data_IF_600297820788
#
_entry.id   IF_600297820788
#
_cell.length_a   1.000
_cell.length_b   1.000
_cell.length_c   1.000
_cell.angle_alpha   90.00
_cell.angle_beta   90.00
_cell.angle_gamma   90.00
#
_symmetry.space_group_name_H-M   'P 1'
#
loop_
_entity.id
_entity.type
_entity.pdbx_description
1 polymer ?
#
# COMPACT_ATOMS: atom_id res chain seq x y z
N UNK A 1 -2.87 8.31 17.33
CA UNK A 1 -3.38 7.26 17.51
C UNK A 1 -4.31 7.13 18.71
N UNK A 2 -5.56 6.37 18.33
CA UNK A 2 -6.80 6.67 19.11
C UNK A 2 -6.65 5.21 20.20
N UNK A 3 -6.53 3.98 20.29
CA UNK A 3 -6.31 3.23 20.62
C UNK A 3 -5.14 3.12 21.71
N UNK A 4 -3.81 3.54 21.10
CA UNK A 4 -2.53 3.74 22.15
C UNK A 4 -3.02 4.78 23.12
N UNK A 5 -4.30 5.42 22.94
CA UNK A 5 -3.99 6.91 23.76
C UNK A 5 -5.26 6.22 25.20
N UNK A 6 -6.11 5.16 24.60
CA UNK A 6 -7.23 4.36 25.41
C UNK A 6 -6.55 3.21 26.26
N UNK A 7 -5.64 2.69 25.63
CA UNK A 7 -4.69 1.62 26.64
C UNK A 7 -4.22 2.43 27.31
N UNK A 8 -2.99 3.49 27.40
CA UNK A 8 -2.64 3.93 27.96
C UNK A 8 -3.24 4.40 29.57
N UNK A 9 -4.54 5.62 29.27
CA UNK A 9 -5.56 5.88 29.97
C UNK A 9 -5.81 4.22 30.98
N UNK A 10 -6.25 3.52 30.73
CA UNK A 10 -6.73 1.97 31.13
C UNK A 10 -5.91 0.81 31.23
N UNK A 11 -4.43 1.37 31.47
CA UNK A 11 -3.30 0.03 31.93
C UNK A 11 -3.37 -0.58 30.91
N UNK A 12 -3.69 -0.39 29.66
CA UNK A 12 -3.78 -1.51 28.53
C UNK A 12 -4.92 -2.49 28.53
N UNK A 13 -5.86 -2.48 29.19
CA UNK A 13 -7.01 -3.54 29.05
C UNK A 13 -8.21 -3.15 27.45
N UNK A 14 -8.09 -4.38 27.44
CA UNK A 14 -8.81 -4.21 26.03
C UNK A 14 -10.36 -4.27 26.26
N UNK A 15 -10.95 -4.82 27.37
CA UNK A 15 -12.34 -4.62 27.69
C UNK A 15 -12.95 -3.13 27.74
N UNK A 16 -11.30 -2.79 28.41
CA UNK A 16 -11.99 -0.89 28.57
C UNK A 16 -12.27 -0.06 27.09
N UNK A 17 -11.24 -0.52 26.34
CA UNK A 17 -10.75 -0.12 24.61
C UNK A 17 -11.50 -0.63 23.56
N UNK A 18 -12.55 -1.43 24.28
CA UNK A 18 -13.33 -2.44 23.33
C UNK A 18 -13.97 -1.78 21.92
N UNK A 19 -14.10 -0.20 22.11
CA UNK A 19 -14.82 0.58 21.12
C UNK A 19 -13.58 0.93 20.01
N UNK A 20 -12.26 1.53 20.56
CA UNK A 20 -11.21 2.13 19.82
C UNK A 20 -10.43 0.48 19.17
N UNK A 21 -10.82 -0.48 19.62
CA UNK A 21 -9.89 -1.85 19.27
C UNK A 21 -10.97 -2.14 18.17
N UNK A 22 -11.83 -1.59 18.04
CA UNK A 22 -13.12 -2.23 16.92
C UNK A 22 -12.78 -1.34 15.51
N UNK A 23 -12.74 -0.20 16.32
CA UNK A 23 -12.16 1.17 15.38
C UNK A 23 -11.11 0.55 14.32
N UNK A 24 -10.30 0.52 15.27
CA UNK A 24 -8.89 0.17 14.58
C UNK A 24 -8.91 -1.07 13.69
N UNK A 25 -9.58 -2.42 13.88
CA UNK A 25 -9.37 -3.51 13.25
C UNK A 25 -10.53 -3.34 12.29
N UNK A 26 -11.37 -2.51 12.02
CA UNK A 26 -11.80 -2.09 10.64
C UNK A 26 -11.25 -1.44 10.02
N UNK A 27 -10.61 -0.31 10.31
CA UNK A 27 -9.26 0.44 9.32
C UNK A 27 -8.41 -0.67 8.92
N UNK A 28 -7.55 -1.11 9.70
CA UNK A 28 -7.23 -2.61 9.07
C UNK A 28 -7.66 -3.73 7.67
N UNK A 29 -9.15 -3.99 8.19
CA UNK A 29 -9.40 -4.66 7.00
C UNK A 29 -9.88 -4.06 6.19
N UNK A 30 -10.30 -2.82 6.01
CA UNK A 30 -10.65 -1.74 4.87
C UNK A 30 -9.00 -1.84 4.11
N UNK A 31 -7.81 -1.81 4.84
CA UNK A 31 -6.35 -1.11 3.93
C UNK A 31 -5.99 -2.96 3.61
N UNK A 32 -6.31 -3.45 4.23
CA UNK A 32 -5.78 -5.36 3.96
C UNK A 32 -6.78 -5.56 2.47
N UNK A 33 -7.73 -4.62 2.23
CA UNK A 33 -8.53 -5.14 0.99
C UNK A 33 -8.21 -4.12 -0.26
N UNK A 34 -7.80 -3.01 0.18
CA UNK A 34 -7.19 -2.27 -0.80
C UNK A 34 -5.75 -2.65 -1.02
N UNK A 35 -5.31 -3.37 -0.19
CA UNK A 35 -3.58 -4.08 -0.15
C UNK A 35 -3.70 -4.96 -0.98
N UNK A 36 -4.41 -6.01 -1.31
CA UNK A 36 -4.94 -6.65 -1.80
C UNK A 36 -5.50 -6.50 -3.46
N UNK A 37 -6.04 -5.55 -3.75
CA UNK A 37 -6.70 -4.98 -4.77
C UNK A 37 -5.46 -4.68 -5.16
N UNK A 38 -4.60 -3.33 -4.75
CA UNK A 38 -3.96 -2.84 -5.29
C UNK A 38 -3.20 -3.44 -5.94
N UNK A 39 -2.32 -4.57 -5.21
CA UNK A 39 -1.37 -5.26 -5.42
C UNK A 39 -1.77 -6.47 -6.51
N UNK A 40 -3.42 -6.72 -7.08
CA UNK A 40 -3.77 -7.52 -8.52
C UNK A 40 -3.62 -6.50 -9.49
N UNK A 41 -4.34 -5.03 -9.02
CA UNK A 41 -4.14 -4.06 -9.81
C UNK A 41 -2.88 -3.49 -10.22
N UNK A 42 -1.56 -3.98 -9.66
CA UNK A 42 -0.29 -3.31 -10.13
C UNK A 42 0.18 -4.41 -11.36
N UNK A 43 -0.45 -6.17 -11.04
CA UNK A 43 -0.16 -7.42 -11.49
C UNK A 43 -1.08 -7.66 -12.70
N UNK A 44 -1.99 -6.47 -12.77
CA UNK A 44 -2.70 -6.27 -14.34
C UNK A 44 -2.33 -5.32 -14.91
N UNK A 45 -1.21 -4.20 -14.40
CA UNK A 45 -0.58 -3.23 -15.65
C UNK A 45 -1.17 -1.83 -15.11
N UNK A 46 -2.74 -1.77 -14.59
CA UNK A 46 -2.77 -0.78 -14.95
C UNK A 46 -3.39 0.64 -13.83
N UNK A 47 -2.19 0.92 -13.17
CA UNK A 47 -1.69 2.36 -13.00
C UNK A 47 -1.15 3.58 -13.71
N UNK A 48 -1.66 3.60 -14.74
CA UNK A 48 -1.57 5.04 -15.72
C UNK A 48 -0.15 4.94 -16.23
N UNK A 49 0.87 4.03 -16.26
CA UNK A 49 2.38 4.63 -16.69
C UNK A 49 2.88 2.36 -16.93
N UNK A 50 3.57 2.23 -18.12
CA UNK A 50 3.91 1.14 -18.82
C UNK A 50 4.37 0.22 -17.96
N UNK A 51 3.93 -0.86 -18.35
CA UNK A 51 4.86 -1.53 -16.98
C UNK A 51 6.53 -1.68 -17.38
N UNK A 52 6.99 -1.78 -16.51
CA UNK A 52 8.88 -1.59 -16.71
C UNK A 52 9.57 -2.98 -17.80
N UNK A 53 8.46 -3.87 -18.27
CA UNK A 53 8.91 -4.76 -19.24
C UNK A 53 8.55 -4.23 -20.69
N UNK A 54 7.36 -3.46 -20.66
CA UNK A 54 6.83 -2.42 -22.10
C UNK A 54 7.82 -1.69 -22.13
N UNK A 55 8.18 -0.60 -20.81
CA UNK A 55 9.13 0.09 -21.02
C UNK A 55 10.81 -0.33 -21.55
N UNK A 56 11.40 -0.98 -21.06
CA UNK A 56 12.52 -1.72 -20.98
C UNK A 56 12.59 -2.50 -22.60
N UNK A 57 11.55 -3.28 -22.95
CA UNK A 57 11.35 -3.30 -24.60
C UNK A 57 10.91 -2.10 -25.51
N UNK A 58 10.41 -0.76 -25.08
CA UNK A 58 10.53 0.19 -26.07
C UNK A 58 12.13 0.57 -25.89
N UNK A 59 12.37 0.88 -24.91
CA UNK A 59 14.10 1.69 -24.70
C UNK A 59 14.94 0.33 -25.53
N UNK A 60 15.03 -0.64 -25.58
CA UNK A 60 15.97 -1.20 -26.00
C UNK A 60 15.16 -1.22 -27.72
N UNK A 61 14.07 -1.26 -28.17
CA UNK A 61 13.97 -0.44 -29.81
C UNK A 61 14.57 0.91 -29.85
N UNK A 62 14.90 2.18 -29.16
CA UNK A 62 15.04 3.24 -29.29
C UNK A 62 16.55 3.70 -28.27
N UNK A 63 17.42 2.84 -28.24
CA UNK A 63 18.28 3.19 -27.42
C UNK A 63 18.97 4.45 -27.32
N UNK A 64 19.15 5.16 -26.30
CA UNK A 64 19.54 6.55 -26.08
C UNK A 64 21.65 6.38 -26.94
N UNK A 65 21.51 7.17 -27.79
CA UNK A 65 22.71 6.99 -28.81
C UNK A 65 23.76 8.51 -27.83
N UNK A 66 24.09 8.42 -26.74
CA UNK A 66 24.98 9.47 -25.98
C UNK A 66 26.20 8.61 -26.77
N UNK A 67 26.31 9.16 -28.25
CA UNK A 67 27.65 9.43 -28.59
C UNK A 67 28.44 10.00 -27.77
N UNK A 68 29.26 8.94 -26.88
CA UNK A 68 30.70 9.52 -26.37
C UNK A 68 31.62 10.63 -26.77
N UNK A 69 31.73 11.05 -27.48
CA UNK A 69 32.48 11.71 -28.14
C UNK A 69 33.79 12.29 -27.13
#
# INVERSE_FOLDING_TARGET
>A
SLLMACWKQNEFSDAACAKEIQTFYDCVAKTDVEHKERLKQESLGHMGNLSPKTVNKLLRRFPNITDDF
#
